data_IF_604379840776
#
_entry.id   IF_604379840776
#
_cell.length_a   1.000
_cell.length_b   1.000
_cell.length_c   1.000
_cell.angle_alpha   90.00
_cell.angle_beta   90.00
_cell.angle_gamma   90.00
#
_symmetry.space_group_name_H-M   'P 1'
#
loop_
_entity.id
_entity.type
_entity.pdbx_description
1 polymer ?
#
# COMPACT_ATOMS: atom_id res chain seq x y z
N UNK A 1 9.62 -9.97 -19.42
CA UNK A 1 10.75 -9.33 -19.41
C UNK A 1 11.78 -9.66 -20.45
N UNK A 2 12.44 -9.05 -20.92
CA UNK A 2 13.39 -9.31 -21.96
C UNK A 2 15.11 -9.65 -20.92
N UNK A 3 16.06 -10.70 -21.22
CA UNK A 3 16.96 -10.60 -20.75
C UNK A 3 17.62 -9.43 -21.19
N UNK A 4 19.08 -9.29 -20.85
CA UNK A 4 20.25 -8.83 -21.40
C UNK A 4 20.89 -9.44 -22.12
N UNK A 5 21.10 -9.50 -23.06
CA UNK A 5 22.49 -10.44 -24.01
C UNK A 5 23.26 -9.32 -24.22
N UNK A 6 24.64 -9.98 -24.57
CA UNK A 6 25.83 -9.24 -24.86
C UNK A 6 26.11 -8.17 -26.59
N UNK A 7 26.17 -7.22 -26.01
CA UNK A 7 26.12 -5.85 -26.93
C UNK A 7 25.34 -5.01 -27.27
N UNK A 8 24.26 -5.88 -26.22
CA UNK A 8 23.20 -4.62 -25.59
C UNK A 8 23.01 -3.46 -24.61
N UNK A 9 22.76 -2.17 -26.32
CA UNK A 9 22.71 -1.00 -25.47
C UNK A 9 21.60 -0.40 -25.10
N UNK A 10 21.66 0.12 -24.17
CA UNK A 10 20.48 1.00 -23.08
C UNK A 10 20.60 2.23 -22.56
N UNK A 11 19.47 2.79 -23.37
CA UNK A 11 19.64 4.40 -22.89
C UNK A 11 18.03 4.13 -22.07
N UNK A 12 18.19 5.62 -21.24
CA UNK A 12 16.91 5.78 -20.39
C UNK A 12 16.45 7.03 -20.78
N UNK A 13 17.44 7.69 -21.73
CA UNK A 13 16.93 9.23 -22.13
C UNK A 13 16.02 9.15 -23.65
N UNK A 14 16.53 8.33 -24.27
CA UNK A 14 16.13 8.48 -25.72
C UNK A 14 14.51 8.77 -25.76
N UNK A 15 13.96 9.18 -26.74
CA UNK A 15 12.87 10.11 -26.67
C UNK A 15 11.67 9.06 -27.19
N UNK A 16 12.00 7.99 -28.05
CA UNK A 16 10.52 6.54 -27.72
C UNK A 16 10.47 6.45 -26.48
N UNK A 17 11.54 6.17 -25.67
CA UNK A 17 11.19 5.45 -24.21
C UNK A 17 10.78 6.09 -23.51
N UNK A 18 10.65 7.90 -23.62
CA UNK A 18 10.04 9.04 -23.07
C UNK A 18 8.84 9.26 -23.45
N UNK A 19 8.41 9.07 -24.62
CA UNK A 19 6.97 9.19 -25.16
C UNK A 19 6.18 7.85 -24.68
N UNK A 20 6.73 6.54 -25.15
CA UNK A 20 5.97 5.33 -24.40
C UNK A 20 5.61 5.50 -23.31
N UNK A 21 6.52 5.96 -21.92
CA UNK A 21 6.18 5.97 -20.82
C UNK A 21 4.94 6.94 -20.38
N UNK A 22 4.97 7.83 -20.89
CA UNK A 22 4.36 9.46 -21.35
C UNK A 22 2.84 8.69 -21.25
N UNK A 23 2.27 7.87 -22.69
CA UNK A 23 1.55 7.12 -23.55
C UNK A 23 1.27 5.92 -22.58
N UNK A 24 2.22 5.00 -21.62
CA UNK A 24 1.39 4.56 -20.34
C UNK A 24 0.82 5.02 -19.51
N UNK A 25 1.40 6.00 -18.37
CA UNK A 25 0.92 7.16 -17.84
C UNK A 25 -0.37 7.16 -17.78
N UNK A 26 -0.70 8.00 -19.10
CA UNK A 26 -1.96 8.24 -19.52
C UNK A 26 -2.97 6.88 -19.86
N UNK A 27 -2.77 6.06 -20.27
CA UNK A 27 -3.47 4.84 -20.17
C UNK A 27 -3.95 4.15 -18.58
N UNK A 28 -3.04 4.23 -17.57
CA UNK A 28 -3.50 3.79 -15.92
C UNK A 28 -4.39 4.73 -15.85
N UNK A 29 -4.48 6.17 -16.15
CA UNK A 29 -5.14 7.26 -15.87
C UNK A 29 -6.48 7.57 -16.34
N UNK A 30 -6.92 6.89 -17.59
CA UNK A 30 -8.01 6.49 -18.31
C UNK A 30 -9.05 6.10 -17.17
N UNK A 31 -8.76 5.28 -16.76
CA UNK A 31 -10.22 5.19 -15.68
C UNK A 31 -10.22 5.26 -14.30
N UNK A 32 -8.60 5.60 -13.56
CA UNK A 32 -8.40 5.81 -12.54
C UNK A 32 -8.94 7.30 -11.78
N UNK A 33 -10.00 7.28 -10.84
CA UNK A 33 -10.60 8.43 -10.38
C UNK A 33 -9.87 9.65 -9.88
N UNK A 34 -10.58 10.61 -9.52
CA UNK A 34 -10.02 11.84 -9.20
C UNK A 34 -9.68 12.01 -8.20
N UNK A 35 -9.66 10.91 -6.83
CA UNK A 35 -9.20 10.92 -5.77
C UNK A 35 -8.49 11.43 -5.00
N UNK A 36 -7.25 12.23 -5.69
CA UNK A 36 -6.09 12.54 -5.00
C UNK A 36 -5.82 13.23 -3.90
N UNK A 37 -7.23 14.07 -3.50
CA UNK A 37 -7.17 14.93 -2.38
C UNK A 37 -8.05 14.17 -1.38
N UNK A 38 -8.86 13.06 -1.82
CA UNK A 38 -9.39 12.46 -0.61
C UNK A 38 -8.83 10.62 -0.18
N UNK A 39 -7.50 10.47 -1.30
CA UNK A 39 -7.01 9.56 -0.91
C UNK A 39 -5.94 9.42 -0.03
N UNK A 40 -5.71 8.58 0.79
CA UNK A 40 -4.86 8.38 2.03
C UNK A 40 -3.46 8.17 1.59
N UNK A 41 -3.53 7.81 0.49
CA UNK A 41 -2.14 7.27 -0.23
C UNK A 41 -1.62 8.68 -1.06
N UNK A 42 -2.09 9.11 -1.21
CA UNK A 42 -2.24 10.99 -1.82
C UNK A 42 -0.79 11.40 -1.40
N UNK A 43 0.20 11.52 -1.91
CA UNK A 43 2.02 12.41 -1.31
C UNK A 43 2.67 10.83 -1.32
N UNK A 44 2.15 9.65 -1.11
CA UNK A 44 2.81 8.51 -1.26
C UNK A 44 2.53 7.42 -2.66
N UNK A 45 1.66 7.84 -2.89
CA UNK A 45 1.15 7.32 -4.50
C UNK A 45 2.36 7.20 -5.64
N UNK A 46 3.06 6.01 -5.58
CA UNK A 46 3.91 5.71 -7.05
C UNK A 46 3.14 6.42 -7.93
N UNK A 47 2.24 5.99 -8.82
CA UNK A 47 1.54 6.50 -9.92
C UNK A 47 1.61 7.97 -9.78
N UNK A 48 1.09 8.81 -8.71
CA UNK A 48 1.03 10.41 -8.68
C UNK A 48 2.67 10.57 -9.00
N UNK A 49 3.56 9.96 -8.06
CA UNK A 49 5.19 10.16 -8.94
C UNK A 49 5.73 10.26 -9.99
N UNK A 50 5.11 8.97 -10.70
CA UNK A 50 5.40 8.78 -12.37
C UNK A 50 4.85 9.63 -13.35
N UNK A 51 3.61 10.00 -12.74
CA UNK A 51 2.89 11.13 -13.28
C UNK A 51 3.74 12.80 -13.49
N UNK A 52 4.31 12.34 -12.39
CA UNK A 52 4.77 14.07 -11.94
C UNK A 52 6.36 14.18 -13.04
N UNK A 53 7.00 12.41 -13.03
CA UNK A 53 8.07 12.34 -13.22
C UNK A 53 7.98 12.87 -15.05
N UNK A 54 7.37 12.17 -15.48
CA UNK A 54 6.61 12.47 -17.07
C UNK A 54 6.16 13.36 -17.56
N UNK A 55 5.96 14.59 -16.55
CA UNK A 55 5.35 15.81 -17.07
C UNK A 55 3.82 15.57 -17.64
N UNK A 56 2.80 14.81 -17.37
CA UNK A 56 1.97 14.44 -17.71
C UNK A 56 0.48 15.64 -17.25
N UNK A 57 0.35 16.46 -17.73
CA UNK A 57 -0.24 17.55 -17.67
C UNK A 57 -2.04 17.39 -17.49
N UNK A 58 -2.20 17.12 -18.71
CA UNK A 58 -3.77 16.72 -19.46
C UNK A 58 -4.07 15.73 -19.70
N UNK A 59 -5.35 14.87 -19.49
CA UNK A 59 -5.55 13.69 -19.90
C UNK A 59 -6.79 14.09 -20.95
N UNK A 60 -6.71 12.99 -21.78
CA UNK A 60 -7.53 12.85 -23.21
C UNK A 60 -9.08 12.24 -23.05
N UNK A 61 -9.37 11.64 -22.29
CA UNK A 61 -9.78 10.81 -22.21
C UNK A 61 -11.30 12.02 -21.55
N UNK A 62 -12.50 11.44 -22.20
CA UNK A 62 -13.63 12.37 -21.89
C UNK A 62 -14.86 11.73 -21.73
N UNK A 63 -15.00 10.05 -21.75
CA UNK A 63 -15.93 9.16 -20.89
C UNK A 63 -16.17 8.93 -20.20
N UNK A 64 -16.83 7.92 -19.95
CA UNK A 64 -17.22 7.86 -18.39
C UNK A 64 -16.49 6.38 -18.25
N UNK A 65 -16.22 6.95 -16.62
CA UNK A 65 -15.02 5.62 -16.31
C UNK A 65 -15.64 4.96 -15.69
N UNK A 66 -15.34 3.42 -15.87
CA UNK A 66 -15.73 2.67 -15.16
C UNK A 66 -15.21 2.40 -13.37
N UNK A 67 -16.55 2.03 -13.00
CA UNK A 67 -16.68 2.04 -11.38
C UNK A 67 -16.27 0.35 -10.93
N UNK A 68 -16.25 0.13 -9.84
CA UNK A 68 -16.61 -1.23 -8.90
C UNK A 68 -17.02 -0.80 -7.75
N UNK A 69 -17.41 -1.50 -7.14
CA UNK A 69 -18.37 -1.95 -5.90
C UNK A 69 -17.12 -2.57 -4.79
N UNK A 70 -16.73 -1.53 -3.48
CA UNK A 70 -15.86 -1.71 -2.79
C UNK A 70 -16.36 -3.08 -1.26
N UNK A 71 -15.63 -3.62 -1.30
CA UNK A 71 -15.52 -5.29 -0.47
C UNK A 71 -15.10 -4.76 0.87
N UNK A 72 -15.82 -5.45 2.16
CA UNK A 72 -15.32 -5.49 3.40
C UNK A 72 -13.93 -6.46 3.28
N UNK A 73 -12.87 -6.36 3.74
CA UNK A 73 -12.02 -7.20 3.49
C UNK A 73 -11.26 -7.14 5.01
N UNK A 74 -12.14 -6.90 6.27
CA UNK A 74 -11.59 -7.69 7.26
C UNK A 74 -11.02 -5.70 7.90
N UNK A 75 -11.36 -5.95 9.30
CA UNK A 75 -11.10 -4.70 10.41
C UNK A 75 -9.74 -3.49 10.14
N UNK A 76 -8.64 -4.20 9.19
CA UNK A 76 -7.22 -3.43 9.41
C UNK A 76 -7.14 -3.02 7.94
N UNK A 77 -7.92 -3.56 6.47
CA UNK A 77 -7.70 -2.89 5.11
C UNK A 77 -8.82 -2.06 4.86
N UNK A 78 -8.74 -1.23 4.20
CA UNK A 78 -10.03 -0.45 3.55
C UNK A 78 -9.65 -0.88 1.98
N UNK A 79 -10.70 -0.92 0.78
CA UNK A 79 -10.58 -1.08 -0.32
C UNK A 79 -11.44 -0.31 -1.19
N UNK A 80 -10.55 0.30 -1.96
CA UNK A 80 -11.43 1.15 -2.60
C UNK A 80 -10.63 0.79 -4.31
N UNK A 81 -11.79 0.13 -4.70
CA UNK A 81 -11.27 -0.84 -6.08
C UNK A 81 -11.04 0.02 -7.59
N UNK A 82 -12.23 1.23 -7.78
CA UNK A 82 -11.64 2.13 -8.36
C UNK A 82 -10.65 3.08 -8.76
N UNK A 83 -9.63 2.67 -7.74
CA UNK A 83 -8.60 3.15 -7.71
C UNK A 83 -7.44 2.34 -8.06
N UNK A 84 -7.57 1.01 -8.68
CA UNK A 84 -6.68 0.09 -9.06
C UNK A 84 -6.75 0.39 -10.37
N UNK A 85 -5.24 -0.10 -10.72
CA UNK A 85 -4.27 0.25 -12.33
C UNK A 85 -4.18 -1.33 -12.85
N UNK A 86 -5.01 -2.53 -12.08
CA UNK A 86 -4.39 -3.50 -12.93
C UNK A 86 -3.16 -4.51 -12.71
N UNK A 87 -2.62 -4.00 -12.08
CA UNK A 87 -0.73 -4.18 -11.65
C UNK A 87 -0.44 -5.49 -11.42
N UNK A 88 -1.61 -6.63 -10.73
CA UNK A 88 -1.58 -8.07 -10.16
C UNK A 88 -0.16 -8.05 -9.30
N UNK A 89 0.08 -6.59 -8.73
CA UNK A 89 1.08 -7.40 -7.67
C UNK A 89 0.62 -7.53 -6.60
N UNK A 90 -0.79 -7.10 -5.81
CA UNK A 90 -1.32 -7.76 -5.18
C UNK A 90 -1.71 -9.40 -4.66
N UNK A 91 -2.08 -9.34 -6.21
CA UNK A 91 -2.59 -10.90 -6.24
C UNK A 91 -1.36 -11.79 -6.22
N UNK A 92 -0.06 -11.46 -6.59
CA UNK A 92 1.06 -12.09 -7.00
C UNK A 92 1.67 -11.95 -5.46
N UNK A 93 2.09 -11.05 -4.65
CA UNK A 93 2.45 -11.04 -3.33
C UNK A 93 1.57 -11.76 -2.58
N UNK A 94 -0.31 -12.19 -2.62
CA UNK A 94 -0.91 -12.24 -1.62
C UNK A 94 -0.66 -14.25 -1.93
N UNK A 95 -0.55 -14.64 -3.05
CA UNK A 95 -0.42 -15.81 -3.41
C UNK A 95 1.05 -16.49 -3.15
N UNK A 96 1.96 -15.86 -3.57
CA UNK A 96 3.24 -16.06 -3.69
C UNK A 96 4.30 -15.76 -2.16
N UNK A 97 3.93 -14.71 -1.84
CA UNK A 97 4.72 -14.45 -0.19
C UNK A 97 3.57 -14.63 0.88
N UNK A 98 2.39 -14.28 0.67
CA UNK A 98 1.37 -14.49 1.84
C UNK A 98 0.56 -15.63 2.36
N UNK A 99 0.82 -16.62 1.30
CA UNK A 99 0.01 -17.84 1.44
C UNK A 99 -1.04 -17.76 1.58
N UNK A 100 -2.12 -16.71 1.08
CA UNK A 100 -3.05 -16.44 0.88
C UNK A 100 -4.01 -17.10 -0.35
N UNK A 101 -5.69 -17.65 -0.21
CA UNK A 101 -5.80 -18.20 -1.22
C UNK A 101 -7.23 -17.17 -1.40
N UNK A 102 -7.74 -16.43 -0.42
CA UNK A 102 -9.13 -16.01 -0.60
C UNK A 102 -9.05 -14.69 -1.55
N UNK A 103 -8.16 -14.21 -2.23
CA UNK A 103 -7.92 -12.80 -2.97
C UNK A 103 -7.32 -13.34 -4.30
N UNK A 104 -8.37 -12.77 -5.53
CA UNK A 104 -8.30 -13.23 -6.47
C UNK A 104 -8.31 -11.90 -7.55
N UNK A 105 -8.62 -12.51 -8.98
CA UNK A 105 -8.58 -11.83 -10.08
C UNK A 105 -9.84 -11.90 -10.78
N UNK A 106 -10.79 -10.93 -10.63
CA UNK A 106 -12.41 -11.57 -11.43
C UNK A 106 -12.70 -10.93 -12.30
N UNK A 107 -13.30 -11.25 -13.73
CA UNK A 107 -13.44 -10.11 -14.80
C UNK A 107 -12.80 -10.49 -15.87
N UNK A 108 -12.99 -9.79 -16.81
CA UNK A 108 -12.30 -9.60 -18.07
C UNK A 108 -11.85 -8.24 -18.80
N UNK A 109 -10.93 -7.84 -19.67
CA UNK A 109 -10.79 -6.84 -20.17
C UNK A 109 -11.03 -5.32 -19.03
N UNK A 110 -11.50 -4.44 -19.45
CA UNK A 110 -11.52 -3.01 -18.52
C UNK A 110 -12.45 -3.15 -18.01
N UNK A 111 -13.31 -4.63 -17.20
CA UNK A 111 -14.15 -5.06 -16.09
C UNK A 111 -13.04 -5.48 -15.15
N UNK A 112 -12.04 -5.91 -15.01
CA UNK A 112 -10.87 -6.81 -14.28
C UNK A 112 -11.66 -6.13 -12.95
N UNK A 113 -11.26 -7.24 -11.90
CA UNK A 113 -11.70 -6.59 -10.60
C UNK A 113 -10.95 -7.75 -9.47
N UNK A 114 -10.09 -6.96 -8.11
CA UNK A 114 -9.37 -7.79 -7.74
C UNK A 114 -9.67 -7.72 -6.55
N UNK A 115 -10.07 -8.92 -5.45
CA UNK A 115 -10.87 -8.90 -4.23
C UNK A 115 -10.89 -10.04 -3.74
N UNK A 116 -12.02 -10.20 -2.95
CA UNK A 116 -12.47 -11.78 -3.01
C UNK A 116 -13.68 -12.46 -3.90
N UNK A 117 -14.54 -13.89 -3.81
CA UNK A 117 -15.42 -14.21 -4.10
C UNK A 117 -16.75 -13.21 -3.32
N UNK A 118 -16.45 -13.38 -2.08
CA UNK A 118 -17.14 -12.84 -1.14
C UNK A 118 -16.88 -11.94 -0.34
N UNK A 119 -17.55 -10.73 0.26
CA UNK A 119 -16.83 -10.21 1.31
C UNK A 119 -16.94 -10.54 2.94
N UNK A 120 -15.40 -10.49 2.94
CA UNK A 120 -15.14 -10.75 4.52
C UNK A 120 -13.91 -10.40 4.87
N UNK A 121 -13.37 -10.82 5.91
CA UNK A 121 -11.67 -10.88 6.46
C UNK A 121 -10.88 -11.74 6.04
N UNK A 122 -10.08 -10.82 5.27
CA UNK A 122 -8.88 -12.08 4.74
C UNK A 122 -7.94 -12.70 5.62
N UNK A 123 -8.08 -14.24 5.36
CA UNK A 123 -7.41 -15.13 6.08
C UNK A 123 -5.22 -15.31 6.38
N UNK A 124 -5.30 -14.51 5.77
CA UNK A 124 -3.82 -14.43 5.88
C UNK A 124 -3.39 -13.52 7.02
N UNK A 125 -2.44 -14.07 7.77
CA UNK A 125 -1.52 -13.13 8.98
C UNK A 125 -0.70 -11.90 8.35
N UNK A 126 -0.14 -11.76 7.34
CA UNK A 126 0.10 -11.48 6.25
C UNK A 126 -0.42 -10.28 5.19
N UNK A 127 -1.70 -10.41 5.67
CA UNK A 127 -2.51 -9.38 4.42
C UNK A 127 -2.16 -8.23 4.27
N UNK A 128 -1.95 -7.24 5.65
CA UNK A 128 -1.74 -5.94 6.12
C UNK A 128 -0.42 -4.94 4.94
N UNK A 129 0.29 -6.10 4.72
CA UNK A 129 1.68 -5.86 3.70
C UNK A 129 0.73 -5.47 2.31
N UNK A 130 -0.57 -5.77 2.02
CA UNK A 130 -1.02 -5.03 0.99
C UNK A 130 -1.28 -4.02 0.54
N UNK A 131 -1.67 -2.99 1.72
CA UNK A 131 -1.35 -1.20 1.61
C UNK A 131 0.16 -0.80 1.28
N UNK A 132 1.19 -1.72 1.54
CA UNK A 132 2.64 -1.13 1.21
C UNK A 132 3.05 -1.80 -0.49
N UNK A 133 2.30 -2.49 -0.51
CA UNK A 133 3.03 -3.24 -2.10
C UNK A 133 1.90 -3.10 -2.81
N UNK A 134 0.74 -2.33 -2.86
CA UNK A 134 -0.16 -1.80 -4.09
C UNK A 134 0.71 -0.54 -4.42
N UNK A 135 0.63 0.14 -5.75
CA UNK A 135 1.33 1.16 -5.95
C UNK A 135 0.11 2.19 -5.89
N UNK A 136 -0.88 1.94 -5.86
CA UNK A 136 -1.55 3.23 -5.65
C UNK A 136 -2.93 2.81 -4.46
N UNK A 137 -3.47 4.07 -4.12
CA UNK A 137 -4.26 3.68 -2.66
C UNK A 137 -5.75 2.70 -3.02
N UNK A 138 -5.22 1.73 -3.46
CA UNK A 138 -6.73 0.55 -3.56
C UNK A 138 -6.64 0.05 -2.41
N UNK A 139 -5.68 -0.64 -1.47
CA UNK A 139 -5.41 -0.96 -0.29
C UNK A 139 -5.10 0.63 0.97
N UNK A 140 -5.44 0.40 1.82
CA UNK A 140 -5.15 1.25 2.81
C UNK A 140 -5.34 1.23 4.34
N UNK A 141 -4.85 1.77 4.91
CA UNK A 141 -4.85 0.99 6.32
C UNK A 141 -6.30 1.84 7.26
N UNK A 142 -7.51 0.81 7.28
CA UNK A 142 -8.21 1.37 8.57
C UNK A 142 -8.21 2.30 9.24
N UNK A 143 -7.42 1.69 10.21
CA UNK A 143 -6.77 2.44 11.22
C UNK A 143 -5.87 3.70 11.06
N UNK A 144 -5.51 4.25 9.94
CA UNK A 144 -4.89 4.92 9.60
C UNK A 144 -6.45 6.10 8.89
N UNK A 145 -7.21 5.74 8.52
CA UNK A 145 -7.93 6.59 7.95
C UNK A 145 -8.23 7.47 9.09
N UNK A 146 -9.16 6.69 10.16
CA UNK A 146 -9.75 7.34 11.26
C UNK A 146 -9.22 8.41 11.99
N UNK A 147 -8.16 8.55 11.73
CA UNK A 147 -7.32 9.72 12.39
C UNK A 147 -6.05 10.06 11.17
N UNK A 148 -6.82 10.68 10.28
CA UNK A 148 -6.24 11.12 8.97
C UNK A 148 -5.12 11.88 8.73
N UNK A 149 -3.74 11.39 8.42
CA UNK A 149 -2.43 12.29 8.09
C UNK A 149 -1.89 12.07 7.34
N UNK A 150 -1.39 13.08 6.46
CA UNK A 150 -0.39 13.03 4.98
C UNK A 150 1.24 12.75 5.54
N UNK A 151 1.57 11.86 4.39
CA UNK A 151 3.22 10.99 4.44
C UNK A 151 4.22 12.68 5.09
N UNK A 152 3.84 13.47 4.31
CA UNK A 152 4.87 14.91 4.53
C UNK A 152 4.40 15.60 5.88
N UNK A 153 3.34 15.19 6.51
CA UNK A 153 2.96 15.82 7.93
C UNK A 153 3.71 14.66 8.87
N UNK A 154 4.20 13.66 8.83
CA UNK A 154 4.54 13.06 9.89
C UNK A 154 6.02 12.42 10.09
N UNK A 155 6.46 12.31 11.16
CA UNK A 155 8.18 12.42 11.65
C UNK A 155 8.14 10.74 11.67
N UNK A 156 9.24 10.29 10.90
CA UNK A 156 9.66 8.94 11.09
C UNK A 156 10.80 8.72 11.91
N UNK A 157 10.66 7.81 12.98
CA UNK A 157 11.86 7.58 13.29
C UNK A 157 12.47 5.52 13.15
N UNK A 158 13.44 5.12 13.01
CA UNK A 158 13.69 4.18 12.98
C UNK A 158 13.62 2.94 14.32
N UNK A 159 12.50 2.31 14.32
CA UNK A 159 12.56 1.45 15.13
C UNK A 159 12.35 -0.14 15.19
N UNK A 160 12.14 -0.89 16.53
CA UNK A 160 12.03 -2.46 16.22
C UNK A 160 10.73 -2.92 16.73
N UNK A 161 10.03 -3.84 16.18
CA UNK A 161 9.03 -4.67 16.17
C UNK A 161 8.66 -4.82 17.77
N UNK A 162 8.07 -5.14 19.01
CA UNK A 162 7.87 -5.79 19.61
C UNK A 162 6.80 -6.74 19.92
N UNK A 163 6.25 -6.83 19.20
CA UNK A 163 4.67 -7.79 19.44
C UNK A 163 4.90 -9.04 19.02
N UNK A 164 5.84 -9.64 18.45
CA UNK A 164 6.42 -11.16 18.61
C UNK A 164 7.66 -11.05 18.77
N UNK A 165 8.59 -12.46 18.70
CA UNK A 165 9.91 -12.48 18.79
C UNK A 165 10.67 -12.34 17.86
N UNK A 166 10.53 -12.06 16.82
CA UNK A 166 11.17 -12.16 15.30
C UNK A 166 11.91 -10.57 15.62
N UNK A 167 11.13 -9.19 16.13
CA UNK A 167 12.24 -8.24 16.15
C UNK A 167 12.33 -7.30 14.85
N UNK A 168 11.18 -7.55 13.75
CA UNK A 168 11.26 -6.99 12.65
C UNK A 168 11.81 -5.61 13.11
N UNK A 169 12.36 -4.61 12.07
CA UNK A 169 12.65 -3.48 11.56
C UNK A 169 11.28 -2.27 11.18
N UNK A 170 11.18 -1.73 12.22
CA UNK A 170 9.84 -0.69 11.71
C UNK A 170 10.27 0.43 11.79
N UNK A 171 9.61 1.35 11.25
CA UNK A 171 9.51 3.10 10.99
C UNK A 171 8.36 3.48 11.31
N UNK A 172 7.82 3.96 12.41
CA UNK A 172 7.16 4.78 12.78
C UNK A 172 6.61 6.15 12.70
N UNK A 173 5.81 6.42 12.35
CA UNK A 173 5.63 7.60 11.85
C UNK A 173 4.33 8.55 13.36
N UNK A 174 5.17 9.69 13.31
CA UNK A 174 4.40 10.16 14.90
C UNK A 174 3.92 11.63 14.28
N UNK A 175 2.77 11.99 14.98
CA UNK A 175 2.29 13.16 14.30
C UNK A 175 1.53 13.74 16.12
N UNK A 176 1.93 14.73 16.45
CA UNK A 176 1.31 15.09 17.42
C UNK A 176 1.38 14.38 18.93
N UNK A 177 2.43 14.05 19.22
CA UNK A 177 2.78 13.20 20.37
C UNK A 177 2.05 11.70 20.27
N UNK A 178 1.45 11.48 19.06
CA UNK A 178 0.45 10.16 18.77
C UNK A 178 1.17 9.18 17.85
N UNK A 179 1.27 8.05 17.73
CA UNK A 179 1.94 7.36 16.71
C UNK A 179 0.47 7.03 15.40
N UNK A 180 1.11 7.79 14.93
CA UNK A 180 -0.25 7.61 13.16
C UNK A 180 -0.03 6.63 11.91
N UNK A 181 1.55 6.02 11.86
CA UNK A 181 1.38 5.08 10.94
C UNK A 181 2.83 4.33 11.23
N UNK A 182 2.65 2.59 10.97
CA UNK A 182 4.19 2.01 10.85
C UNK A 182 4.29 1.31 9.38
N UNK A 183 5.32 1.85 9.01
CA UNK A 183 6.12 1.53 7.77
C UNK A 183 7.20 0.59 8.24
N UNK A 184 7.03 -0.30 7.17
CA UNK A 184 8.02 -1.32 7.09
C UNK A 184 9.75 -0.70 6.81
N UNK A 185 11.02 -1.37 7.21
CA UNK A 185 12.02 -0.92 7.47
C UNK A 185 13.62 -2.30 6.80
N UNK A 186 13.38 -1.85 5.41
CA UNK A 186 14.03 -3.00 4.91
C UNK A 186 15.07 -3.23 6.38
N UNK A 187 15.58 -4.99 5.77
CA UNK A 187 16.21 -5.90 6.96
C UNK A 187 16.94 -7.26 5.86
N UNK A 188 17.75 -7.33 5.40
CA UNK A 188 17.80 -8.60 5.11
C UNK A 188 18.13 -9.74 5.39
N UNK A 189 18.23 -9.83 6.88
CA UNK A 189 18.25 -10.73 7.64
C UNK A 189 17.34 -11.08 8.28
N UNK A 190 16.02 -10.45 8.61
CA UNK A 190 15.04 -10.16 9.44
C UNK A 190 13.69 -10.11 8.58
N UNK A 191 13.15 -9.07 8.15
CA UNK A 191 12.01 -8.62 7.75
C UNK A 191 12.16 -8.57 6.57
N UNK A 192 13.10 -8.60 5.51
CA UNK A 192 13.34 -7.74 4.23
C UNK A 192 12.50 -6.67 3.82
N UNK A 193 11.52 -7.19 2.80
CA UNK A 193 10.02 -5.59 3.26
C UNK A 193 8.68 -6.16 3.26
N UNK A 194 8.47 -7.43 4.33
CA UNK A 194 7.24 -7.57 4.95
C UNK A 194 6.73 -7.93 6.69
N UNK A 195 5.72 -7.47 7.16
CA UNK A 195 5.64 -7.46 8.43
C UNK A 195 4.50 -7.96 8.59
N UNK A 196 4.71 -8.84 9.77
CA UNK A 196 3.18 -9.82 9.86
C UNK A 196 2.26 -8.79 10.87
N UNK A 197 0.88 -8.77 10.08
CA UNK A 197 -0.36 -7.98 10.83
C UNK A 197 -0.47 -7.50 12.35
N UNK A 198 0.00 -8.36 12.97
CA UNK A 198 0.27 -7.74 14.60
C UNK A 198 1.16 -6.53 15.09
N UNK A 199 2.25 -6.35 14.37
CA UNK A 199 3.18 -5.30 13.95
C UNK A 199 2.28 -3.89 13.99
N UNK A 200 1.91 -3.84 12.93
CA UNK A 200 1.22 -2.33 12.41
C UNK A 200 0.11 -2.00 12.91
N UNK A 201 -0.72 -3.13 13.48
CA UNK A 201 -2.04 -2.44 13.82
C UNK A 201 -2.26 -2.82 15.06
N UNK A 202 -1.47 -3.95 16.16
CA UNK A 202 -2.02 -3.79 17.20
C UNK A 202 -1.14 -3.04 17.98
N UNK A 203 0.00 -2.19 17.66
CA UNK A 203 0.53 -1.19 18.43
C UNK A 203 -0.64 -0.13 18.51
N UNK A 204 -0.88 0.46 17.90
CA UNK A 204 -2.27 1.62 18.60
C UNK A 204 -3.79 0.97 18.25
N UNK A 205 -4.03 0.05 18.87
CA UNK A 205 -5.02 -0.19 19.66
C UNK A 205 -4.74 -0.61 21.04
N UNK A 206 -2.97 -0.32 21.50
CA UNK A 206 -2.98 -0.10 22.80
C UNK A 206 -2.28 1.51 23.23
N UNK A 207 -2.58 2.75 22.02
CA UNK A 207 -2.99 3.70 22.51
C UNK A 207 -3.95 4.36 22.57
N UNK A 208 -5.18 3.63 22.51
CA UNK A 208 -6.51 3.86 22.41
C UNK A 208 -7.18 3.61 24.04
N UNK A 209 -6.27 2.30 23.98
CA UNK A 209 -6.57 2.19 25.49
C UNK A 209 -5.75 3.27 26.02
N UNK A 210 -5.84 4.71 26.77
CA UNK A 210 -5.12 5.51 28.03
C UNK A 210 -4.50 4.76 28.80
N UNK A 211 -2.59 4.97 28.41
CA UNK A 211 -1.78 4.63 29.15
C UNK A 211 -1.90 4.89 30.93
N UNK A 212 -2.62 3.77 31.98
CA UNK A 212 -2.66 4.34 33.04
C UNK A 212 -1.51 4.75 33.87
N UNK A 213 -1.71 5.95 34.21
CA UNK A 213 -1.04 6.65 34.82
C UNK A 213 -0.81 6.47 36.04
N UNK A 214 -1.19 5.04 36.54
CA UNK A 214 -0.60 4.21 38.06
C UNK A 214 0.83 3.45 37.53
N UNK A 215 2.07 4.01 37.53
CA UNK A 215 2.62 3.47 38.32
C UNK A 215 2.68 2.24 39.24
N UNK A 216 2.48 0.86 38.11
CA UNK A 216 2.81 -0.36 39.28
C UNK A 216 4.12 -0.89 39.23
N UNK A 217 5.20 -0.63 40.10
CA UNK A 217 6.36 -1.26 40.28
C UNK A 217 6.38 -3.04 39.50
N UNK A 218 7.86 -2.83 38.93
CA UNK A 218 8.52 -3.80 38.88
C UNK A 218 8.41 -4.64 39.78
N UNK A 219 8.35 -5.84 40.19
CA UNK A 219 7.97 -6.98 40.77
C UNK A 219 8.42 -8.41 39.99
N UNK A 220 9.73 -8.32 39.98
CA UNK A 220 10.16 -9.85 39.39
C UNK A 220 10.58 -10.37 40.60
N UNK A 221 10.17 -11.25 41.18
CA UNK A 221 10.49 -12.65 42.06
C UNK A 221 10.38 -13.83 41.04
#
# INVERSE_FOLDING_TARGET
MTPAADGTFISIDDEEAKQFRESVVEWLMTNHPHDCPVCEEGGNCHLQDMTVMTGHSFRRYRFTKRTHQNQDLGPFISHEMNRCIACYRCVRYYKDYADGTDLGVYGAHDNVYFGRPESGTLESEFSGNLVEVCPTGVFTDKTHSERYNRKWDMQFAPSICQQCSVGCNTSPGERYGELRRIENRYNGSVNHYFLCDRGPFRLRLRQSGRPSTSAAAVAWR
#
